data_IF_993296523983
#
_entry.id   IF_993296523983
#
_cell.length_a   1.000
_cell.length_b   1.000
_cell.length_c   1.000
_cell.angle_alpha   90.00
_cell.angle_beta   90.00
_cell.angle_gamma   90.00
#
_symmetry.space_group_name_H-M   'P 1'
#
loop_
_entity.id
_entity.type
_entity.pdbx_description
1 polymer ?
#
# COMPACT_ATOMS: atom_id res chain seq x y z
N UNK A 1 48.54 -47.17 -4.26
CA UNK A 1 47.09 -46.49 -4.85
C UNK A 1 46.61 -45.84 -3.75
N UNK A 2 47.40 -44.23 -3.19
CA UNK A 2 47.26 -43.80 -1.77
C UNK A 2 46.13 -42.65 -2.52
N UNK A 3 44.88 -42.69 -2.01
CA UNK A 3 44.32 -41.81 -1.87
C UNK A 3 44.54 -40.78 -0.75
N UNK A 4 44.61 -39.34 -0.96
CA UNK A 4 44.71 -37.96 -0.06
C UNK A 4 43.39 -37.67 0.54
N UNK A 5 43.45 -37.66 1.88
CA UNK A 5 42.23 -37.32 2.22
C UNK A 5 42.34 -35.64 2.20
N UNK A 6 41.16 -34.78 1.70
CA UNK A 6 40.60 -33.22 1.39
C UNK A 6 39.84 -33.02 2.83
N UNK A 7 40.55 -31.88 3.35
CA UNK A 7 40.15 -31.45 4.73
C UNK A 7 38.92 -30.66 4.28
N UNK A 8 37.32 -30.76 5.21
CA UNK A 8 36.47 -30.02 4.95
C UNK A 8 36.29 -29.14 5.39
N UNK A 9 37.33 -27.48 4.87
CA UNK A 9 36.58 -26.05 5.83
C UNK A 9 35.64 -25.99 6.13
N UNK A 10 35.50 -26.18 7.36
CA UNK A 10 33.82 -24.98 8.25
C UNK A 10 33.52 -24.13 8.03
N UNK A 11 33.61 -23.25 7.14
CA UNK A 11 33.24 -21.68 7.54
C UNK A 11 32.07 -21.47 8.07
N UNK A 12 32.17 -20.84 9.20
CA UNK A 12 30.73 -20.80 9.92
C UNK A 12 30.68 -19.36 8.95
N UNK A 13 29.42 -19.30 8.82
CA UNK A 13 28.51 -18.34 8.46
C UNK A 13 27.73 -17.85 9.34
N UNK A 14 28.27 -16.90 10.40
CA UNK A 14 27.47 -15.98 11.21
C UNK A 14 26.33 -14.73 10.36
N UNK A 15 24.67 -15.13 9.87
CA UNK A 15 24.68 -14.14 9.43
C UNK A 15 24.08 -13.55 10.64
N UNK A 16 24.20 -12.00 10.56
CA UNK A 16 23.45 -11.27 11.76
C UNK A 16 22.64 -11.11 10.94
N UNK A 17 21.67 -11.25 11.64
CA UNK A 17 20.52 -11.09 11.08
C UNK A 17 19.71 -9.62 11.57
N UNK A 18 19.93 -8.53 10.78
CA UNK A 18 19.81 -7.34 11.36
C UNK A 18 17.90 -7.42 11.60
N UNK A 19 17.37 -7.24 13.09
CA UNK A 19 15.96 -7.06 12.91
C UNK A 19 15.20 -6.45 12.24
N UNK A 20 15.31 -7.20 10.90
CA UNK A 20 14.19 -6.47 10.29
C UNK A 20 12.53 -6.53 10.96
N UNK A 21 12.17 -5.28 11.09
CA UNK A 21 10.29 -5.16 11.08
C UNK A 21 9.90 -6.17 10.11
N UNK A 22 8.88 -6.81 10.62
CA UNK A 22 7.74 -7.67 9.67
C UNK A 22 7.46 -6.81 9.09
N UNK A 23 7.24 -6.76 7.85
CA UNK A 23 6.31 -6.34 6.30
C UNK A 23 5.50 -6.58 7.28
N UNK A 24 4.18 -5.63 6.84
CA UNK A 24 3.54 -5.15 7.01
C UNK A 24 2.46 -6.40 5.79
N UNK A 25 1.48 -7.01 6.62
CA UNK A 25 0.59 -8.57 5.91
C UNK A 25 0.27 -7.55 4.56
N UNK A 26 0.82 -8.11 3.39
CA UNK A 26 0.37 -7.39 2.09
C UNK A 26 -0.81 -7.86 1.76
N UNK A 27 -1.56 -8.58 2.24
CA UNK A 27 -2.97 -9.19 1.93
C UNK A 27 -4.05 -8.37 2.70
N UNK A 28 -3.47 -7.79 4.10
CA UNK A 28 -4.61 -6.99 4.72
C UNK A 28 -4.03 -5.25 4.36
N UNK A 29 -3.22 -5.18 3.76
CA UNK A 29 -2.89 -3.71 3.07
C UNK A 29 -3.63 -3.68 1.86
N UNK A 30 -3.89 -4.60 0.79
CA UNK A 30 -4.68 -4.96 -0.16
C UNK A 30 -5.87 -4.94 0.26
N UNK A 31 -6.38 -5.41 1.17
CA UNK A 31 -7.80 -5.27 1.47
C UNK A 31 -8.24 -4.15 1.96
N UNK A 32 -7.37 -3.16 2.46
CA UNK A 32 -7.58 -2.20 3.45
C UNK A 32 -7.64 -0.97 2.14
N UNK A 33 -6.71 -1.01 1.30
CA UNK A 33 -6.68 -0.45 0.14
C UNK A 33 -8.38 -0.72 -1.06
N UNK A 34 -9.07 -1.87 -1.19
CA UNK A 34 -10.41 -1.80 -1.42
C UNK A 34 -11.46 -1.45 -0.37
N UNK A 35 -10.74 -1.30 0.31
CA UNK A 35 -12.15 -0.69 1.34
C UNK A 35 -12.01 0.72 1.35
N UNK A 36 -10.84 1.29 1.39
CA UNK A 36 -11.22 2.78 0.39
C UNK A 36 -11.31 3.02 -0.84
N UNK A 37 -11.29 1.82 -1.57
CA UNK A 37 -11.21 2.32 -3.02
C UNK A 37 -13.20 2.20 -3.31
N UNK A 38 -13.67 1.44 -2.51
CA UNK A 38 -15.38 1.31 -2.51
C UNK A 38 -15.49 2.17 -1.62
N UNK A 39 -15.14 3.22 -0.59
CA UNK A 39 -15.36 4.40 0.06
C UNK A 39 -15.47 5.51 -1.15
N UNK A 40 -14.38 5.66 -1.88
CA UNK A 40 -14.10 6.57 -2.66
C UNK A 40 -15.28 6.84 -3.85
N UNK A 41 -15.21 5.23 -4.41
CA UNK A 41 -16.77 4.90 -5.58
C UNK A 41 -17.72 5.37 -5.60
N UNK A 42 -18.79 5.38 -3.79
CA UNK A 42 -19.42 5.61 -3.56
C UNK A 42 -19.09 6.97 -3.09
N UNK A 43 -18.26 7.88 -2.58
CA UNK A 43 -19.02 8.95 -2.50
C UNK A 43 -18.57 10.37 -3.45
N UNK A 44 -17.63 9.06 -4.71
CA UNK A 44 -17.76 9.64 -6.47
C UNK A 44 -19.09 10.35 -6.41
N UNK A 45 -20.12 8.97 -6.63
CA UNK A 45 -21.94 9.41 -6.84
C UNK A 45 -22.55 10.19 -6.25
N UNK A 46 -21.68 10.17 -5.15
CA UNK A 46 -22.97 11.19 -4.24
C UNK A 46 -22.08 12.86 -4.36
N UNK A 47 -20.86 12.83 -4.18
CA UNK A 47 -20.39 14.19 -4.75
C UNK A 47 -20.58 14.82 -6.73
N UNK A 48 -20.89 13.96 -7.23
CA UNK A 48 -21.78 14.48 -8.70
C UNK A 48 -23.43 14.94 -8.55
N UNK A 49 -23.80 14.92 -7.33
CA UNK A 49 -25.22 15.41 -6.56
C UNK A 49 -25.11 16.65 -6.19
N UNK A 50 -23.87 16.64 -5.58
CA UNK A 50 -23.37 18.37 -4.80
C UNK A 50 -23.51 19.11 -5.62
N UNK A 51 -24.29 20.11 -5.56
CA UNK A 51 -24.20 21.95 -5.93
C UNK A 51 -22.49 22.27 -6.42
N UNK A 52 -22.10 22.61 -7.39
CA UNK A 52 -20.99 23.04 -7.44
C UNK A 52 -20.78 24.33 -6.34
N UNK A 53 -19.25 24.13 -6.14
CA UNK A 53 -18.49 25.00 -4.93
C UNK A 53 -20.08 25.16 -3.58
N UNK A 54 -20.76 24.50 -3.33
CA UNK A 54 -21.40 24.41 -1.73
C UNK A 54 -20.34 23.24 -1.12
N UNK A 55 -20.22 23.52 0.22
CA UNK A 55 -19.82 22.18 0.76
C UNK A 55 -20.88 21.04 1.13
N UNK A 56 -20.19 20.05 0.64
CA UNK A 56 -20.39 18.81 0.46
C UNK A 56 -19.34 17.99 1.11
N UNK A 57 -20.76 16.88 1.80
CA UNK A 57 -19.81 16.05 3.04
C UNK A 57 -19.08 14.71 1.85
N UNK A 58 -20.06 14.30 1.01
CA UNK A 58 -19.60 13.42 0.09
C UNK A 58 -18.14 14.05 -0.55
N UNK A 59 -17.59 15.10 -1.05
CA UNK A 59 -16.65 15.65 -1.87
C UNK A 59 -15.12 15.42 -0.23
N UNK A 60 -15.90 15.86 0.53
CA UNK A 60 -14.96 15.99 1.71
C UNK A 60 -14.79 14.18 1.88
N UNK A 61 -15.52 13.45 2.29
CA UNK A 61 -15.39 11.97 2.67
C UNK A 61 -14.35 11.30 1.37
N UNK A 62 -14.79 11.87 0.15
CA UNK A 62 -14.13 11.30 -1.04
C UNK A 62 -12.65 11.71 -1.31
N UNK A 63 -12.11 12.57 -0.93
CA UNK A 63 -10.97 12.85 -0.72
C UNK A 63 -10.04 12.22 1.10
N UNK A 64 -10.99 12.32 2.06
CA UNK A 64 -10.39 12.15 3.03
C UNK A 64 -10.22 10.45 2.76
N UNK A 65 -11.32 9.64 1.79
CA UNK A 65 -10.41 7.96 1.51
C UNK A 65 -9.28 8.18 0.42
N UNK A 66 -9.44 9.23 -0.14
CA UNK A 66 -8.09 9.01 -1.29
C UNK A 66 -6.85 9.07 -0.32
N UNK A 67 -6.60 10.23 0.55
CA UNK A 67 -5.73 10.20 1.57
C UNK A 67 -5.55 9.16 2.25
N UNK A 68 -6.47 8.23 2.81
CA UNK A 68 -5.91 7.20 3.67
C UNK A 68 -5.43 6.28 2.66
N UNK A 69 -5.98 5.85 1.47
CA UNK A 69 -5.57 4.97 0.77
C UNK A 69 -4.21 5.01 0.11
N UNK A 70 -4.04 6.85 0.22
CA UNK A 70 -2.57 6.86 -0.04
C UNK A 70 -1.66 6.62 1.00
N UNK A 71 -2.23 7.03 1.99
CA UNK A 71 -1.07 6.65 3.33
C UNK A 71 -0.77 5.32 3.59
N UNK A 72 -1.45 4.44 2.83
CA UNK A 72 -1.72 2.70 3.08
C UNK A 72 -0.99 2.22 1.90
N UNK A 73 -0.67 3.04 0.51
CA UNK A 73 -0.16 2.61 -0.34
C UNK A 73 1.82 3.16 0.05
N UNK A 74 2.09 4.21 0.56
CA UNK A 74 3.08 4.50 1.21
C UNK A 74 3.57 3.07 1.98
N UNK A 75 3.16 2.61 2.96
CA UNK A 75 3.88 1.63 3.22
C UNK A 75 4.18 0.21 2.80
N UNK A 76 3.81 -0.29 1.39
CA UNK A 76 3.55 -1.22 0.49
C UNK A 76 5.18 -0.60 0.02
N UNK A 77 5.21 0.09 -0.74
CA UNK A 77 6.49 0.24 -1.63
C UNK A 77 5.99 -0.47 -3.01
N UNK A 78 4.63 -0.62 -3.33
CA UNK A 78 4.24 -1.20 -4.09
C UNK A 78 3.97 -0.45 -5.67
N UNK A 79 4.33 -0.59 -6.73
CA UNK A 79 3.98 0.20 -8.04
C UNK A 79 2.38 0.43 -8.39
N UNK A 80 1.70 -1.11 -8.10
CA UNK A 80 -0.21 -0.54 -8.49
C UNK A 80 -0.60 0.29 -7.13
N UNK A 81 -0.47 -0.06 -5.80
CA UNK A 81 -0.89 0.79 -4.88
C UNK A 81 -0.54 2.19 -4.82
N UNK A 82 0.77 2.58 -5.45
CA UNK A 82 0.83 3.83 -6.20
C UNK A 82 -0.04 4.18 -7.02
N UNK A 83 -0.28 3.77 -8.27
CA UNK A 83 -1.14 3.98 -9.39
C UNK A 83 -2.52 4.25 -8.98
N UNK A 84 -3.46 3.36 -8.01
CA UNK A 84 -4.30 3.45 -7.01
C UNK A 84 -4.12 4.46 -6.02
N UNK A 85 -3.72 5.18 -5.41
CA UNK A 85 -3.46 6.41 -4.74
C UNK A 85 -3.41 8.04 -5.78
N UNK A 86 -2.60 7.78 -7.02
CA UNK A 86 -2.72 8.51 -8.14
C UNK A 86 -4.14 8.94 -8.64
N UNK A 87 -4.79 7.38 -8.81
CA UNK A 87 -6.34 7.37 -9.69
C UNK A 87 -7.28 8.33 -8.32
N UNK A 88 -6.52 7.86 -6.80
CA UNK A 88 -7.58 8.32 -5.96
C UNK A 88 -7.89 9.96 -5.94
N UNK A 89 -6.37 10.39 -5.88
CA UNK A 89 -6.41 11.63 -5.96
C UNK A 89 -6.71 12.40 -6.92
N UNK A 90 -6.68 11.97 -8.27
CA UNK A 90 -7.81 12.25 -9.29
C UNK A 90 -8.79 12.74 -9.07
N UNK A 91 -9.59 12.19 -8.40
CA UNK A 91 -11.58 11.87 -7.98
C UNK A 91 -11.47 12.58 -7.16
N UNK A 92 -10.59 12.68 -6.14
CA UNK A 92 -10.95 13.84 -5.13
C UNK A 92 -10.68 15.90 -5.86
N UNK A 93 -9.64 16.21 -6.47
CA UNK A 93 -9.16 16.99 -7.43
C UNK A 93 -10.77 16.96 -8.10
N UNK A 94 -11.60 16.38 -8.47
CA UNK A 94 -12.85 16.90 -9.55
C UNK A 94 -13.70 17.50 -9.10
#
# INVERSE_FOLDING_TARGET
>A
MKRAATPISLVFLFVTGCGAATPPDADAAFREIQVHEATIAHNSGEAERCEPDAPCPARDALCEAADALCAVAETLEDADADARCALAQRRCAR
#
